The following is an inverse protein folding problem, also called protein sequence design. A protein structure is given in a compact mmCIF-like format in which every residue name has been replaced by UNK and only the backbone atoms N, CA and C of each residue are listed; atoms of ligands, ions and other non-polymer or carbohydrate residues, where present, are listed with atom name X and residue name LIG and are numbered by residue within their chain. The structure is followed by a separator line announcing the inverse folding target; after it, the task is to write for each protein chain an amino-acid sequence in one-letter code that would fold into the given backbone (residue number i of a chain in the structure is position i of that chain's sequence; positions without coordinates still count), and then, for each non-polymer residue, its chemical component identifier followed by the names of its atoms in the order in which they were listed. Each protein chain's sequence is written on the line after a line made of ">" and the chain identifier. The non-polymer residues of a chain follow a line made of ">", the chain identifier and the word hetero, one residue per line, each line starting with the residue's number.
data_IF_254315232200
#
_entry.id   IF_254315232200
#
_cell.length_a   1.000
_cell.length_b   1.000
_cell.length_c   1.000
_cell.angle_alpha   90.00
_cell.angle_beta   90.00
_cell.angle_gamma   90.00
#
_symmetry.space_group_name_H-M   'P 1'
#
loop_
_entity.id
_entity.type
_entity.pdbx_description
1 polymer ?
#
# COMPACT_ATOMS: atom_id res chain seq x y z
N UNK A 1 -4.81 -30.47 15.24
CA UNK A 1 -4.95 -29.35 14.75
C UNK A 1 -3.98 -28.50 13.82
N UNK A 2 -4.43 -27.46 13.58
CA UNK A 2 -3.17 -26.58 12.80
C UNK A 2 -3.17 -25.31 13.36
N UNK A 3 -1.84 -25.26 13.60
CA UNK A 3 -1.20 -24.42 14.64
C UNK A 3 -0.83 -23.39 13.59
N UNK A 4 -1.51 -22.76 13.12
CA UNK A 4 -1.33 -21.83 11.79
C UNK A 4 -1.21 -20.65 12.53
N UNK A 5 -0.30 -20.42 12.66
CA UNK A 5 0.05 -18.38 12.56
C UNK A 5 -0.50 -17.89 11.68
N UNK A 6 -1.80 -17.13 11.97
CA UNK A 6 -2.43 -16.06 11.00
C UNK A 6 -1.02 -15.13 10.85
N UNK A 7 -0.87 -15.07 9.65
CA UNK A 7 0.53 -13.35 9.52
C UNK A 7 -0.58 -12.57 8.86
N UNK A 8 -0.11 -11.23 9.06
CA UNK A 8 -0.87 -9.83 8.93
C UNK A 8 -1.28 -10.08 6.79
N UNK A 9 -0.23 -10.71 6.14
CA UNK A 9 -0.31 -11.07 4.95
C UNK A 9 -1.26 -11.74 4.63
N UNK A 10 -1.39 -12.62 5.00
CA UNK A 10 -3.33 -13.78 4.73
C UNK A 10 -4.27 -13.26 5.34
N UNK A 11 -4.39 -12.04 5.78
CA UNK A 11 -5.84 -11.10 6.14
C UNK A 11 -6.24 -10.90 5.01
N UNK A 12 -7.74 -10.77 4.25
CA UNK A 12 -7.56 -9.84 3.13
C UNK A 12 -7.57 -8.52 3.64
N UNK A 13 -7.59 -7.82 2.77
CA UNK A 13 -7.58 -6.13 2.85
C UNK A 13 -8.84 -5.68 2.81
N UNK A 14 -9.88 -4.84 4.51
CA UNK A 14 -10.47 -4.35 4.39
C UNK A 14 -10.96 -3.55 3.69
N UNK A 15 -12.19 -2.51 3.86
CA UNK A 15 -12.28 -1.13 3.28
C UNK A 15 -11.37 0.02 4.04
N UNK A 16 -10.97 0.01 5.02
CA UNK A 16 -10.24 0.86 5.90
C UNK A 16 -9.20 0.81 5.73
N UNK A 17 -8.42 -0.14 5.51
CA UNK A 17 -6.97 -0.95 4.43
C UNK A 17 -6.60 -0.11 3.54
N UNK A 18 -8.27 -0.22 2.42
CA UNK A 18 -7.96 0.67 1.16
C UNK A 18 -8.21 1.88 1.27
N UNK A 19 -8.49 2.22 2.66
CA UNK A 19 -8.96 3.65 2.03
C UNK A 19 -8.04 4.12 2.79
N UNK A 20 -7.07 4.16 3.80
CA UNK A 20 -5.48 4.45 3.75
C UNK A 20 -4.68 4.30 2.83
N UNK A 21 -4.73 2.70 2.16
CA UNK A 21 -3.84 2.82 1.01
C UNK A 21 -4.00 4.24 -0.35
N UNK A 22 -5.68 4.22 -0.28
CA UNK A 22 -5.91 5.22 -1.23
C UNK A 22 -5.39 6.52 -1.06
N UNK A 23 -5.14 6.73 0.26
CA UNK A 23 -4.82 8.48 0.94
C UNK A 23 -3.27 8.34 0.16
N UNK A 24 -2.75 7.32 0.66
CA UNK A 24 -1.42 7.63 0.57
C UNK A 24 -1.11 7.67 -0.83
N UNK A 25 -1.70 6.48 -1.76
CA UNK A 25 -1.27 7.11 -3.00
C UNK A 25 -1.67 8.26 -4.18
N UNK A 26 -2.88 9.01 -3.29
CA UNK A 26 -3.13 9.97 -3.80
C UNK A 26 -1.82 10.83 -3.13
N UNK A 27 -1.70 11.18 -2.35
CA UNK A 27 -0.57 11.89 -1.82
C UNK A 27 1.00 11.61 -2.80
N UNK A 28 1.31 10.37 -2.74
CA UNK A 28 2.35 10.14 -3.53
C UNK A 28 2.51 10.46 -4.66
N UNK A 29 1.09 10.18 -5.61
CA UNK A 29 0.44 10.93 -6.76
C UNK A 29 0.77 12.08 -7.23
N UNK A 30 0.49 12.89 -6.32
CA UNK A 30 0.54 14.43 -5.96
C UNK A 30 1.94 15.23 -6.36
N UNK A 31 2.80 14.23 -4.99
CA UNK A 31 4.14 15.01 -5.58
C UNK A 31 5.10 14.53 -6.39
N UNK A 32 4.71 13.24 -7.06
CA UNK A 32 5.75 12.78 -8.22
C UNK A 32 4.69 13.61 -9.93
N UNK A 33 3.44 14.56 -9.54
CA UNK A 33 3.29 15.44 -10.77
C UNK A 33 2.29 13.81 -11.33
N UNK A 34 1.86 12.99 -11.05
CA UNK A 34 1.70 11.53 -11.61
C UNK A 34 0.26 11.39 -11.80
N UNK A 35 -0.96 11.16 -12.39
CA UNK A 35 -1.98 11.33 -12.90
C UNK A 35 -2.75 9.78 -11.98
N UNK A 36 -3.25 9.82 -11.51
CA UNK A 36 -4.38 8.48 -11.24
C UNK A 36 -4.70 7.20 -11.36
N UNK A 37 -4.35 7.52 -12.72
CA UNK A 37 -4.98 6.53 -13.74
C UNK A 37 -4.04 6.42 -14.88
N UNK A 38 -3.14 6.29 -14.70
CA UNK A 38 -1.35 5.94 -15.35
C UNK A 38 -1.11 4.29 -14.71
N UNK A 39 -0.24 3.81 -15.53
CA UNK A 39 0.20 2.47 -15.28
C UNK A 39 1.24 2.60 -13.78
N UNK A 40 1.86 3.94 -14.09
CA UNK A 40 2.97 4.26 -12.86
C UNK A 40 1.88 4.72 -11.74
N UNK A 41 1.07 5.19 -11.42
CA UNK A 41 0.08 5.22 -10.46
C UNK A 41 -0.20 3.71 -9.58
N UNK A 42 -0.77 2.77 -10.94
CA UNK A 42 -1.46 0.89 -10.83
C UNK A 42 0.28 0.82 -10.42
N UNK A 43 1.11 0.89 -10.64
CA UNK A 43 2.64 0.28 -10.02
C UNK A 43 2.44 0.55 -8.77
N UNK A 44 2.63 1.49 -8.26
CA UNK A 44 2.85 2.67 -6.94
C UNK A 44 1.57 1.77 -5.94
N UNK A 45 0.41 1.80 -6.58
CA UNK A 45 -0.84 0.90 -5.74
C UNK A 45 -0.42 -0.32 -5.21
N UNK A 46 0.25 -1.43 -6.32
CA UNK A 46 0.49 -2.49 -6.28
C UNK A 46 1.22 -2.67 -5.44
N UNK A 47 2.84 -2.22 -5.19
CA UNK A 47 3.91 -1.84 -4.36
C UNK A 47 3.29 -1.87 -2.97
N UNK A 48 2.28 -0.61 -2.73
CA UNK A 48 1.00 -0.62 -1.58
C UNK A 48 0.93 -1.44 -1.05
N UNK A 49 -0.13 -2.06 -2.12
CA UNK A 49 -0.67 -3.10 -1.29
C UNK A 49 0.32 -4.25 -0.59
N UNK A 50 1.37 -4.54 -1.36
CA UNK A 50 2.33 -5.62 -0.89
C UNK A 50 2.79 -5.06 0.00
N UNK A 51 3.57 -4.00 0.29
CA UNK A 51 4.28 -3.58 1.83
C UNK A 51 3.07 -3.39 3.12
N UNK A 52 1.59 -2.86 2.15
CA UNK A 52 0.81 -2.74 3.73
C UNK A 52 -0.07 -4.42 4.54
N UNK A 53 0.08 -5.33 3.06
CA UNK A 53 0.33 -7.16 3.76
C UNK A 53 1.48 -7.72 4.34
N UNK A 54 2.35 -7.19 3.97
CA UNK A 54 3.65 -7.36 4.90
C UNK A 54 3.78 -6.63 6.34
N UNK A 55 2.91 -5.80 6.74
CA UNK A 55 2.33 -5.20 8.38
C UNK A 55 2.79 -3.86 7.84
N UNK A 56 3.31 -3.21 7.20
CA UNK A 56 3.06 -1.60 7.30
C UNK A 56 1.88 -1.16 7.19
N UNK A 57 1.36 -0.84 8.30
CA UNK A 57 -0.09 -0.22 8.47
C UNK A 57 0.28 1.60 8.63
N UNK A 58 1.19 2.32 9.12
CA UNK A 58 1.46 3.46 8.85
C UNK A 58 1.51 4.36 7.84
N UNK A 59 0.89 4.94 7.69
CA UNK A 59 0.62 5.62 6.08
C UNK A 59 2.15 6.57 5.60
N UNK A 60 2.60 7.59 6.48
CA UNK A 60 3.54 8.04 6.22
C UNK A 60 5.03 7.01 5.81
N UNK A 61 5.37 6.21 6.69
CA UNK A 61 5.78 4.87 6.05
C UNK A 61 5.97 4.13 5.16
N UNK A 62 4.02 4.14 4.98
CA UNK A 62 3.79 3.24 3.56
C UNK A 62 4.33 4.26 2.37
N UNK A 63 4.07 5.74 2.49
CA UNK A 63 4.64 6.29 1.39
C UNK A 63 5.77 6.56 1.53
N UNK A 64 6.98 6.42 2.37
CA UNK A 64 8.24 6.32 2.57
C UNK A 64 9.10 5.43 1.69
N UNK A 65 8.19 3.96 2.08
CA UNK A 65 8.62 2.84 1.50
C UNK A 65 8.44 3.02 0.11
N UNK A 66 7.46 2.97 -0.45
CA UNK A 66 6.84 3.08 -1.56
C UNK A 66 7.73 4.33 -2.65
N UNK A 67 7.99 5.32 -2.40
CA UNK A 67 9.29 6.35 -2.72
C UNK A 67 10.75 5.39 -2.72
N UNK A 68 10.65 4.48 -2.21
CA UNK A 68 12.56 4.01 -2.51
C UNK A 68 12.29 3.23 -2.82
N UNK A 69 11.15 2.35 -3.44
CA UNK A 69 10.98 1.01 -4.22
C UNK A 69 11.24 1.59 -5.76
N UNK A 70 10.86 2.67 -6.41
CA UNK A 70 10.60 3.31 -7.30
C UNK A 70 12.07 4.79 -7.73
#
# INVERSE_FOLDING_TARGET
>A
MLDTTIHPRDLPLFSDDLDVISNVLDEVCEDRGVGRRTQEAERLGAVMIQLYRQGVRDGAKLAALTKAYL
#
